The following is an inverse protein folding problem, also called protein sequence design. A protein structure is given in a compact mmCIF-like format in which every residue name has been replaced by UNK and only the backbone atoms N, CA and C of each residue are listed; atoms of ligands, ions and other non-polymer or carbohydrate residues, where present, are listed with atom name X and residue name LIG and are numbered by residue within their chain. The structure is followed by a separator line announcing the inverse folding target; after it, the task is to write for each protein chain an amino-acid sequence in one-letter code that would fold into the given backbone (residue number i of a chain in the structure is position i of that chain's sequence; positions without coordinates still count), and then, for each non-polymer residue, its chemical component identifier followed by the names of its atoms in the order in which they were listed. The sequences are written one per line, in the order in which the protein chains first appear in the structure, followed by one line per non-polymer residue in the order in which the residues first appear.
data_IF_509781383085
#
_entry.id   IF_509781383085
#
_cell.length_a   1.000
_cell.length_b   1.000
_cell.length_c   1.000
_cell.angle_alpha   90.00
_cell.angle_beta   90.00
_cell.angle_gamma   90.00
#
_symmetry.space_group_name_H-M   'P 1'
#
loop_
_entity.id
_entity.type
_entity.pdbx_description
1 polymer ?
#
# COMPACT_ATOMS: atom_id res chain seq x y z
N UNK A 1 24.98 2.11 -16.36
CA UNK A 1 23.47 1.47 -15.90
C UNK A 1 23.50 2.04 -15.38
N UNK A 2 22.02 2.69 -14.93
CA UNK A 2 21.08 3.65 -14.34
C UNK A 2 21.02 2.77 -13.29
N UNK A 3 21.64 2.72 -11.90
CA UNK A 3 21.87 2.42 -10.45
C UNK A 3 20.10 2.49 -9.93
N UNK A 4 19.12 1.23 -10.07
CA UNK A 4 17.69 1.29 -9.57
C UNK A 4 18.00 1.27 -8.32
N UNK A 5 17.49 2.20 -7.23
CA UNK A 5 17.99 2.42 -5.90
C UNK A 5 16.80 1.54 -5.28
N UNK A 6 15.56 1.56 -5.82
CA UNK A 6 14.41 0.79 -4.88
C UNK A 6 14.89 -0.77 -4.78
N UNK A 7 15.26 -1.04 -6.30
CA UNK A 7 16.02 -2.68 -6.54
C UNK A 7 17.15 -2.98 -5.26
N UNK A 8 17.61 -1.76 -5.31
CA UNK A 8 18.81 -1.30 -3.46
C UNK A 8 18.47 -2.03 -2.58
N UNK A 9 17.50 -1.16 -2.08
CA UNK A 9 16.72 -1.14 -1.15
C UNK A 9 15.83 -2.28 -0.92
N UNK A 10 15.28 -2.81 -1.93
CA UNK A 10 14.68 -4.35 -1.73
C UNK A 10 15.68 -5.38 -1.45
N UNK A 11 17.10 -5.42 -1.99
CA UNK A 11 17.73 -6.65 -1.71
C UNK A 11 18.83 -6.22 -0.04
N UNK A 12 18.29 -5.41 0.29
CA UNK A 12 18.86 -5.13 2.04
C UNK A 12 18.28 -5.76 3.00
N UNK A 13 18.54 -6.45 4.07
CA UNK A 13 18.29 -7.63 5.28
C UNK A 13 17.35 -6.30 5.20
N UNK A 14 16.01 -7.02 6.92
CA UNK A 14 15.40 -6.10 6.99
C UNK A 14 15.72 -5.12 8.63
N UNK A 15 17.04 -5.76 9.02
CA UNK A 15 17.44 -4.64 9.61
C UNK A 15 18.20 -3.31 9.34
N UNK A 16 18.53 -3.48 8.46
CA UNK A 16 19.52 -2.99 7.04
C UNK A 16 18.46 -1.73 6.97
N UNK A 17 17.30 -2.26 6.32
CA UNK A 17 16.27 -1.21 5.78
C UNK A 17 15.34 -0.90 6.86
N UNK A 18 15.45 -1.10 8.10
CA UNK A 18 15.16 -0.43 9.06
C UNK A 18 16.14 0.64 9.88
N UNK A 19 17.19 0.12 9.73
CA UNK A 19 18.13 0.86 10.39
C UNK A 19 17.90 2.45 9.20
N UNK A 20 18.00 2.42 7.75
CA UNK A 20 18.43 3.34 6.82
C UNK A 20 16.83 3.87 6.62
N UNK A 21 15.71 3.47 6.18
CA UNK A 21 14.86 3.85 5.79
C UNK A 21 13.17 3.82 6.72
N UNK A 22 13.75 3.58 8.05
CA UNK A 22 12.50 4.03 9.43
C UNK A 22 13.08 5.02 9.93
N UNK A 23 12.41 5.78 11.24
CA UNK A 23 12.59 6.54 12.09
C UNK A 23 13.78 6.11 13.30
N UNK A 24 14.93 6.68 13.58
CA UNK A 24 16.20 5.51 14.19
C UNK A 24 15.76 5.16 15.79
N UNK A 25 15.09 6.09 16.03
CA UNK A 25 14.59 5.49 17.98
C UNK A 25 13.44 4.82 18.19
N UNK A 26 12.94 4.03 16.51
CA UNK A 26 11.99 3.03 16.85
C UNK A 26 10.39 4.16 17.17
N UNK A 27 10.54 5.02 17.13
CA UNK A 27 9.01 5.98 17.73
C UNK A 27 8.43 5.13 16.98
N UNK A 28 8.32 5.11 15.69
CA UNK A 28 7.66 4.29 14.73
C UNK A 28 6.50 2.96 14.78
N UNK A 29 7.53 2.09 16.08
CA UNK A 29 6.95 0.95 16.62
C UNK A 29 6.07 1.31 17.33
N UNK A 30 5.08 2.71 17.98
CA UNK A 30 4.30 2.86 18.55
C UNK A 30 3.83 3.68 18.44
N UNK A 31 2.39 3.75 18.38
CA UNK A 31 1.68 4.94 18.49
C UNK A 31 0.48 4.81 19.10
N UNK A 32 0.31 6.24 19.84
CA UNK A 32 -1.08 6.37 20.67
C UNK A 32 -1.98 7.01 19.36
N UNK A 33 -3.32 7.16 20.15
CA UNK A 33 -4.11 7.70 19.01
C UNK A 33 -4.21 9.20 19.66
N UNK A 34 -4.54 10.25 18.99
CA UNK A 34 -4.69 11.68 19.70
C UNK A 34 -5.56 12.13 20.37
N UNK A 35 -7.19 11.67 19.71
CA UNK A 35 -8.54 11.63 20.36
C UNK A 35 -8.96 10.13 21.51
N UNK A 36 -8.35 8.76 20.98
CA UNK A 36 -9.28 8.06 21.81
C UNK A 36 -8.34 7.08 23.09
N UNK A 37 -6.79 7.94 22.80
CA UNK A 37 -5.64 7.59 23.76
C UNK A 37 -5.10 6.04 23.63
N UNK A 38 -6.01 4.89 22.79
CA UNK A 38 -5.42 3.53 22.65
C UNK A 38 -4.16 3.47 21.73
N UNK A 39 -3.23 2.75 22.64
CA UNK A 39 -1.98 2.30 22.23
C UNK A 39 -2.23 1.44 21.21
N UNK A 40 -1.04 1.54 19.73
CA UNK A 40 -0.82 0.61 19.05
C UNK A 40 0.23 0.19 18.61
N UNK A 41 0.82 -0.94 18.55
CA UNK A 41 2.04 -1.26 18.17
C UNK A 41 2.25 -1.69 16.37
N UNK A 42 3.21 -1.27 15.89
CA UNK A 42 3.37 -1.71 14.44
C UNK A 42 4.75 -2.26 14.57
N UNK A 43 4.97 -3.12 13.30
CA UNK A 43 6.07 -3.59 12.91
C UNK A 43 6.29 -3.90 11.58
N UNK A 44 7.23 -4.08 11.42
CA UNK A 44 7.76 -4.12 9.55
C UNK A 44 8.23 -5.70 10.03
N UNK A 45 7.79 -6.74 8.79
CA UNK A 45 8.47 -8.02 8.47
C UNK A 45 8.38 -7.98 6.78
N UNK A 46 9.42 -9.29 6.29
CA UNK A 46 9.05 -9.82 5.31
C UNK A 46 7.92 -10.50 5.09
N UNK A 47 7.78 -10.67 3.50
CA UNK A 47 6.55 -12.11 3.51
C UNK A 47 7.18 -13.01 4.25
N UNK A 48 8.53 -13.74 3.96
CA UNK A 48 9.38 -14.88 4.96
C UNK A 48 9.32 -15.08 6.21
N UNK A 49 8.89 -13.96 6.84
CA UNK A 49 8.89 -13.45 8.43
C UNK A 49 7.78 -13.80 8.80
N UNK A 50 6.74 -13.78 7.80
CA UNK A 50 5.39 -13.55 8.50
C UNK A 50 5.20 -14.80 9.25
N UNK A 51 4.65 -15.00 10.21
CA UNK A 51 3.87 -16.67 10.67
C UNK A 51 3.02 -16.66 10.17
N UNK A 52 2.50 -17.94 9.94
CA UNK A 52 1.43 -18.58 9.19
C UNK A 52 0.18 -17.82 9.65
N UNK A 53 -0.30 -17.44 10.89
CA UNK A 53 -1.17 -17.02 11.64
C UNK A 53 -1.31 -15.36 11.27
N UNK A 54 -0.33 -14.53 10.97
CA UNK A 54 -0.47 -12.94 10.42
C UNK A 54 -1.02 -13.27 8.99
N UNK A 55 0.12 -13.84 8.11
CA UNK A 55 -0.39 -14.22 6.66
C UNK A 55 -1.95 -14.36 6.21
N UNK A 56 -2.11 -15.60 7.39
CA UNK A 56 -3.73 -15.55 7.06
C UNK A 56 -4.56 -14.36 7.49
N UNK A 57 -3.97 -14.08 8.50
CA UNK A 57 -4.83 -12.95 8.91
C UNK A 57 -4.69 -11.67 8.07
N UNK A 58 -3.84 -10.97 7.49
CA UNK A 58 -3.75 -10.47 6.09
C UNK A 58 -4.34 -10.76 5.06
N UNK A 59 -4.60 -12.26 4.77
CA UNK A 59 -5.51 -12.59 2.97
C UNK A 59 -6.34 -12.19 4.02
N UNK A 60 -7.20 -13.02 4.79
CA UNK A 60 -8.64 -12.62 5.11
C UNK A 60 -8.87 -11.00 5.21
N UNK A 61 -8.09 -10.15 5.77
CA UNK A 61 -8.26 -8.87 5.74
C UNK A 61 -8.68 -8.40 4.18
N UNK A 62 -7.74 -8.79 3.22
CA UNK A 62 -8.05 -8.49 2.11
C UNK A 62 -9.09 -9.47 1.43
N UNK A 63 -9.29 -10.58 1.82
CA UNK A 63 -10.47 -10.99 1.23
C UNK A 63 -12.01 -10.71 1.83
N UNK A 64 -12.02 -10.02 3.03
CA UNK A 64 -13.25 -9.03 3.52
C UNK A 64 -13.42 -8.07 2.91
N UNK A 65 -12.39 -6.99 2.67
CA UNK A 65 -12.19 -5.66 2.52
C UNK A 65 -12.41 -6.13 0.98
N UNK A 66 -12.29 -6.55 -0.13
CA UNK A 66 -12.21 -6.21 -1.44
C UNK A 66 -12.00 -7.23 -2.21
N UNK A 67 -12.70 -8.36 -2.53
CA UNK A 67 -13.10 -9.41 -2.77
C UNK A 67 -14.11 -9.32 -3.47
N UNK A 68 -15.11 -8.34 -2.92
CA UNK A 68 -16.46 -8.26 -2.98
C UNK A 68 -16.35 -7.58 -4.44
N UNK A 69 -15.16 -6.23 -4.90
CA UNK A 69 -14.47 -5.52 -5.76
C UNK A 69 -14.11 -5.99 -6.82
N UNK A 70 -13.22 -7.03 -6.44
CA UNK A 70 -12.38 -8.18 -7.32
C UNK A 70 -13.57 -8.99 -8.20
N UNK A 71 -14.72 -9.91 -7.94
CA UNK A 71 -15.54 -10.51 -7.92
C UNK A 71 -16.33 -9.83 -9.27
N UNK A 72 -16.25 -8.27 -8.91
CA UNK A 72 -17.11 -7.69 -10.03
C UNK A 72 -16.44 -7.05 -11.43
N UNK A 73 -14.75 -6.98 -10.84
CA UNK A 73 -14.64 -6.17 -12.02
C UNK A 73 -13.73 -8.00 -13.01
N UNK A 74 -13.37 -7.03 -14.37
CA UNK A 74 -12.70 -8.31 -15.45
C UNK A 74 -11.73 -9.17 -14.98
N UNK A 75 -10.80 -8.58 -13.60
CA UNK A 75 -9.90 -9.64 -13.45
C UNK A 75 -10.47 -10.90 -12.59
N UNK A 76 -11.55 -10.63 -11.52
CA UNK A 76 -12.14 -11.63 -10.94
C UNK A 76 -11.46 -11.80 -9.52
N UNK A 77 -12.04 -12.41 -8.49
CA UNK A 77 -11.07 -12.89 -7.04
C UNK A 77 -10.53 -14.09 -7.25
N UNK A 78 -9.29 -14.06 -7.49
CA UNK A 78 -8.40 -15.37 -7.23
C UNK A 78 -7.31 -15.24 -6.18
N UNK A 79 -7.91 -16.05 -5.05
CA UNK A 79 -7.39 -16.15 -3.82
C UNK A 79 -5.87 -16.77 -3.91
N UNK A 80 -6.02 -18.04 -4.76
CA UNK A 80 -4.26 -18.74 -4.37
C UNK A 80 -3.59 -17.66 -5.56
N UNK A 81 -3.66 -16.75 -6.48
CA UNK A 81 -2.90 -15.98 -7.18
C UNK A 81 -2.73 -14.69 -5.85
N UNK A 82 -3.52 -13.99 -5.56
CA UNK A 82 -3.74 -13.41 -4.83
C UNK A 82 -2.72 -13.59 -3.09
N UNK A 83 -2.63 -14.90 -3.12
CA UNK A 83 -1.34 -15.44 -1.58
C UNK A 83 -0.01 -15.61 -2.89
N UNK A 84 0.02 -16.32 -3.89
CA UNK A 84 0.79 -16.40 -4.14
C UNK A 84 2.00 -14.53 -4.62
N UNK A 85 1.24 -13.75 -5.12
CA UNK A 85 1.54 -12.09 -4.80
C UNK A 85 1.45 -12.02 -3.69
N UNK A 86 1.24 -12.03 -2.53
CA UNK A 86 1.47 -11.58 -1.10
C UNK A 86 2.61 -12.29 -0.41
N UNK A 87 3.04 -13.53 -1.50
CA UNK A 87 4.77 -14.01 -0.78
C UNK A 87 5.84 -13.70 -1.67
N UNK A 88 5.52 -12.60 -2.65
CA UNK A 88 6.62 -12.08 -3.16
C UNK A 88 7.67 -11.26 -2.46
N UNK A 89 9.00 -12.04 -3.08
CA UNK A 89 10.42 -12.14 -1.85
C UNK A 89 10.73 -10.16 -1.14
N UNK A 90 10.48 -9.26 -2.62
CA UNK A 90 10.44 -7.75 -2.49
C UNK A 90 9.33 -7.43 -1.27
N UNK A 91 8.47 -8.06 -1.05
CA UNK A 91 6.79 -7.58 -0.27
C UNK A 91 7.68 -7.39 1.45
N UNK A 92 7.36 -6.39 1.71
CA UNK A 92 7.30 -5.90 3.28
C UNK A 92 6.00 -5.32 3.92
N UNK A 93 5.49 -6.31 5.00
CA UNK A 93 4.67 -5.91 5.61
C UNK A 93 4.42 -4.97 6.71
N UNK A 94 4.16 -3.61 7.21
CA UNK A 94 3.37 -3.29 8.51
C UNK A 94 2.38 -3.31 8.93
N UNK A 95 2.51 -3.90 9.97
CA UNK A 95 2.00 -5.00 10.64
C UNK A 95 0.91 -4.40 11.72
N UNK A 96 -0.17 -3.58 11.80
CA UNK A 96 -0.74 -3.02 13.20
C UNK A 96 -2.15 -3.78 13.34
N UNK A 97 -2.26 -3.76 14.35
CA UNK A 97 -3.46 -4.95 14.88
C UNK A 97 -4.97 -3.98 15.19
N UNK A 98 -4.69 -3.33 15.40
CA UNK A 98 -5.71 -2.83 15.09
C UNK A 98 -6.12 -0.79 14.25
N UNK A 99 -7.02 -0.41 13.53
CA UNK A 99 -6.68 0.11 12.24
C UNK A 99 -6.12 1.47 12.39
N UNK A 100 -5.17 1.84 12.07
CA UNK A 100 -4.69 3.21 11.48
C UNK A 100 -3.99 3.71 10.22
N UNK A 101 -5.23 3.68 9.37
CA UNK A 101 -4.48 3.97 7.67
C UNK A 101 -3.53 4.89 7.68
N UNK A 102 -4.21 6.60 8.25
CA UNK A 102 -3.25 7.30 8.12
C UNK A 102 -2.44 7.48 8.57
N UNK A 103 -1.32 6.35 9.69
CA UNK A 103 -0.24 6.48 10.06
C UNK A 103 0.81 5.33 9.04
N UNK A 104 0.00 4.27 8.82
CA UNK A 104 0.52 3.64 7.98
C UNK A 104 1.26 4.40 6.41
N UNK A 105 0.55 5.21 5.87
CA UNK A 105 0.66 6.07 5.10
C UNK A 105 1.67 6.42 5.27
N UNK A 106 1.53 7.48 6.51
CA UNK A 106 2.83 8.68 6.73
C UNK A 106 3.97 8.03 6.60
N UNK A 107 3.96 6.90 7.13
CA UNK A 107 5.22 5.53 7.44
C UNK A 107 5.56 5.30 6.28
N UNK A 108 5.06 4.71 5.30
CA UNK A 108 5.18 4.30 3.71
C UNK A 108 5.44 5.77 3.37
N UNK A 109 5.41 6.97 3.48
CA UNK A 109 5.86 8.30 2.75
C UNK A 109 7.31 8.45 3.12
N UNK A 110 7.22 8.29 4.44
CA UNK A 110 8.35 8.80 5.12
C UNK A 110 9.99 7.71 4.60
N UNK A 111 9.29 6.32 4.23
CA UNK A 111 10.45 5.41 3.43
C UNK A 111 10.24 5.89 2.27
N UNK A 112 9.67 6.63 1.75
CA UNK A 112 9.74 6.70 0.66
C UNK A 112 10.57 7.92 0.34
N UNK A 113 10.84 9.27 1.43
CA UNK A 113 11.52 10.28 1.19
C UNK A 113 13.28 10.00 1.39
N UNK A 114 13.46 8.81 2.29
CA UNK A 114 14.89 8.29 2.80
C UNK A 114 15.34 7.43 1.57
N UNK A 115 14.59 6.89 0.81
CA UNK A 115 14.95 5.55 -0.32
C UNK A 115 15.34 6.75 -1.48
N UNK A 116 16.25 7.36 -2.38
CA UNK A 116 16.70 8.15 -3.12
C UNK A 116 15.98 7.61 -4.59
N UNK A 117 15.87 8.90 -5.46
CA UNK A 117 15.19 9.00 -6.70
C UNK A 117 13.75 7.89 -6.50
N UNK A 118 13.00 7.85 -5.08
CA UNK A 118 11.71 7.65 -5.43
C UNK A 118 11.14 8.94 -5.37
N UNK A 119 10.12 8.79 -6.98
CA UNK A 119 9.41 10.10 -7.36
C UNK A 119 8.04 10.52 -6.29
N UNK A 120 7.71 9.38 -6.31
CA UNK A 120 5.91 9.25 -5.97
C UNK A 120 6.02 7.74 -5.28
N UNK A 121 4.82 8.09 -4.21
CA UNK A 121 4.22 6.44 -3.79
C UNK A 121 3.15 6.28 -4.50
N UNK A 122 2.68 5.25 -4.39
CA UNK A 122 1.62 4.81 -6.06
C UNK A 122 0.61 3.78 -4.96
N UNK A 123 -0.25 3.63 -5.62
CA UNK A 123 -1.21 2.65 -5.39
C UNK A 123 -2.44 2.16 -6.59
N UNK A 124 -3.48 1.22 -6.40
CA UNK A 124 -4.39 1.18 -7.41
C UNK A 124 -5.82 0.97 -6.45
N UNK A 125 -7.23 1.66 -6.54
CA UNK A 125 -7.92 1.40 -5.81
C UNK A 125 -9.22 1.18 -6.65
N UNK A 126 -10.04 0.46 -6.50
CA UNK A 126 -11.55 -0.03 -7.24
C UNK A 126 -11.95 1.33 -7.07
N UNK A 127 -12.84 2.22 -8.37
CA UNK A 127 -13.52 3.03 -8.18
C UNK A 127 -14.96 3.12 -7.60
N UNK A 128 -15.55 1.66 -7.36
CA UNK A 128 -16.96 2.04 -6.78
C UNK A 128 -16.65 2.12 -4.78
N UNK A 129 -15.03 1.83 -4.63
CA UNK A 129 -14.26 1.68 -3.18
C UNK A 129 -14.51 3.71 -2.85
N UNK A 130 -15.40 3.93 -3.29
CA UNK A 130 -15.58 5.59 -2.68
C UNK A 130 -14.87 6.32 -1.19
N UNK A 131 -15.21 5.21 -0.42
CA UNK A 131 -14.44 5.38 0.87
C UNK A 131 -12.99 5.86 0.89
N UNK A 132 -12.40 4.41 -0.39
CA UNK A 132 -10.72 4.39 -0.28
C UNK A 132 -10.37 5.49 -0.86
N UNK A 133 -10.92 6.22 -1.70
CA UNK A 133 -10.56 6.78 -2.83
C UNK A 133 -10.42 8.29 -1.88
N UNK A 134 -11.63 8.48 -1.80
CA UNK A 134 -11.38 10.03 -0.52
C UNK A 134 -10.79 9.80 0.74
N UNK A 135 -10.58 9.05 1.29
CA UNK A 135 -9.22 8.49 2.04
C UNK A 135 -8.11 8.89 1.46
N UNK A 136 -7.78 8.06 0.47
CA UNK A 136 -6.39 8.84 -0.17
C UNK A 136 -6.20 10.28 -0.64
N UNK A 137 -7.17 10.34 -1.27
CA UNK A 137 -7.50 11.48 -1.47
C UNK A 137 -7.34 12.89 -0.56
N UNK A 138 -7.84 12.72 0.89
CA UNK A 138 -7.33 13.46 1.63
C UNK A 138 -5.90 13.26 2.31
N UNK A 139 -5.28 12.02 2.33
CA UNK A 139 -3.96 11.73 1.94
C UNK A 139 -2.89 12.65 1.09
N UNK A 140 -3.43 13.06 0.54
CA UNK A 140 -3.09 14.04 -0.35
C UNK A 140 -2.63 13.34 -1.79
N UNK A 141 -3.46 12.20 -1.92
CA UNK A 141 -3.36 11.32 -3.15
C UNK A 141 -4.08 12.04 -4.25
N UNK A 142 -3.56 11.89 -5.81
CA UNK A 142 -4.38 11.99 -7.06
C UNK A 142 -4.11 11.30 -8.13
N UNK A 143 -5.13 11.14 -9.14
CA UNK A 143 -5.26 10.48 -10.49
C UNK A 143 -3.79 10.50 -11.15
N UNK A 144 -2.84 9.26 -11.08
CA UNK A 144 -1.85 9.45 -11.58
C UNK A 144 -1.94 9.27 -12.93
N UNK A 145 -1.02 9.66 -14.01
CA UNK A 145 -0.69 9.50 -15.52
C UNK A 145 -1.06 8.26 -16.15
N UNK A 146 -0.29 7.24 -15.20
CA UNK A 146 -0.95 5.56 -15.55
C UNK A 146 -2.10 5.36 -15.26
N UNK A 147 -3.13 5.85 -15.00
CA UNK A 147 -3.96 5.57 -14.97
C UNK A 147 -5.00 5.65 -15.76
N UNK A 148 -5.69 4.32 -16.36
CA UNK A 148 -6.27 4.41 -17.62
C UNK A 148 -6.83 5.48 -17.69
N UNK A 149 -7.28 6.12 -19.15
CA UNK A 149 -8.61 6.84 -19.86
C UNK A 149 -9.70 6.40 -19.66
N UNK A 150 -10.48 6.68 -19.70
CA UNK A 150 -11.90 6.26 -19.91
C UNK A 150 -12.22 5.76 -21.08
N UNK A 151 -13.19 4.88 -21.50
CA UNK A 151 -13.54 4.64 -22.39
C UNK A 151 -14.68 5.12 -22.98
N UNK A 152 -14.54 5.26 -24.30
CA UNK A 152 -15.76 5.98 -24.87
C UNK A 152 -16.75 5.15 -26.12
N UNK A 153 -17.68 4.89 -25.43
CA UNK A 153 -18.66 3.80 -26.22
C UNK A 153 -18.86 4.54 -27.89
N UNK A 154 -19.44 3.73 -28.83
CA UNK A 154 -20.10 4.12 -30.25
C UNK A 154 -20.82 5.17 -30.28
N UNK A 155 -21.52 5.50 -29.20
CA UNK A 155 -22.60 6.62 -29.15
C UNK A 155 -22.07 7.47 -28.17
N UNK A 156 -21.02 7.60 -28.09
CA UNK A 156 -20.29 8.75 -27.17
C UNK A 156 -20.29 8.66 -25.66
N UNK A 157 -20.86 7.60 -25.27
CA UNK A 157 -20.55 7.52 -23.63
C UNK A 157 -19.76 7.47 -22.98
N UNK A 158 -19.08 7.67 -22.44
CA UNK A 158 -17.75 7.71 -21.13
C UNK A 158 -18.35 6.49 -20.44
N UNK A 159 -17.77 5.51 -19.97
CA UNK A 159 -17.16 4.91 -18.92
C UNK A 159 -16.40 5.23 -18.88
N UNK A 160 -16.09 4.90 -17.41
CA UNK A 160 -14.92 4.96 -16.31
C UNK A 160 -14.14 3.45 -16.02
N UNK A 161 -12.91 3.56 -15.98
CA UNK A 161 -12.87 2.09 -15.82
C UNK A 161 -12.66 2.14 -14.17
N UNK A 162 -12.50 0.46 -13.92
CA UNK A 162 -13.44 -0.22 -12.53
C UNK A 162 -11.60 0.21 -11.47
N UNK A 163 -10.85 1.02 -11.61
CA UNK A 163 -10.04 1.40 -10.89
C UNK A 163 -9.81 2.46 -10.95
N UNK A 164 -8.58 3.06 -10.77
CA UNK A 164 -7.63 4.11 -10.31
C UNK A 164 -6.50 4.10 -10.11
N UNK A 165 -5.22 3.91 -10.64
CA UNK A 165 -4.12 4.40 -10.14
C UNK A 165 -3.90 6.20 -9.03
N UNK A 166 -3.49 6.00 -8.26
CA UNK A 166 -3.54 7.19 -7.35
C UNK A 166 -1.95 7.30 -7.05
N UNK A 167 -1.55 8.15 -7.10
CA UNK A 167 -0.03 8.37 -6.80
C UNK A 167 0.10 9.94 -5.63
N UNK A 168 0.97 10.32 -5.14
CA UNK A 168 1.39 11.32 -4.62
C UNK A 168 3.35 11.48 -4.24
N UNK A 169 3.37 12.97 -5.08
CA UNK A 169 4.66 13.23 -4.96
C UNK A 169 5.45 12.73 -3.55
N UNK A 170 6.59 12.54 -3.64
CA UNK A 170 8.01 12.50 -2.60
C UNK A 170 8.30 14.09 -2.81
N UNK A 171 7.74 14.69 -1.39
CA UNK A 171 8.50 15.83 -1.67
C UNK A 171 9.63 15.92 -0.39
N UNK A 172 10.99 16.14 -1.05
CA UNK A 172 12.10 16.33 -0.88
C UNK A 172 12.43 17.38 0.29
#
# INVERSE_FOLDING_TARGET
MEVDLIDIANKKTLDEFIHEYLPPNGDWKTWTHPTTKAAYTLSLKTAASLTPAEFDACFHLIEFTSSADYRKSKDGWKPRSKRKEMKLLDLKYLLVKTGLGTVLMRLVESIAVKIPSTEKVMLTCFTCNEKAVRFYGKAGFSKDEFSPPPKTLRNGTKVEEEYVILSKAVSR
#
